data_IF_324704005484
#
_entry.id   IF_324704005484
#
_cell.length_a   1.000
_cell.length_b   1.000
_cell.length_c   1.000
_cell.angle_alpha   90.00
_cell.angle_beta   90.00
_cell.angle_gamma   90.00
#
_symmetry.space_group_name_H-M   'P 1'
#
loop_
_entity.id
_entity.type
_entity.pdbx_description
1 polymer ?
#
# COMPACT_ATOMS: atom_id res chain seq x y z
N UNK A 1 -13.11 7.89 -12.38
CA UNK A 1 -14.10 7.27 -11.34
C UNK A 1 -14.96 6.26 -11.53
N UNK A 2 -14.52 5.24 -12.46
CA UNK A 2 -15.32 3.88 -12.58
C UNK A 2 -14.33 2.81 -11.76
N UNK A 3 -12.98 3.06 -11.64
CA UNK A 3 -12.59 2.17 -10.76
C UNK A 3 -12.64 2.70 -9.29
N UNK A 4 -12.74 3.14 -8.86
CA UNK A 4 -13.63 3.51 -6.93
C UNK A 4 -14.76 3.03 -6.98
N UNK A 5 -16.07 3.67 -7.79
CA UNK A 5 -16.80 3.07 -8.08
C UNK A 5 -17.01 1.22 -8.10
N UNK A 6 -16.55 0.92 -8.64
CA UNK A 6 -16.15 -0.66 -8.95
C UNK A 6 -15.63 -1.44 -7.59
N UNK A 7 -14.61 -0.57 -6.98
CA UNK A 7 -14.01 -0.97 -5.81
C UNK A 7 -15.10 -1.08 -4.81
N UNK A 8 -15.85 0.07 -4.40
CA UNK A 8 -16.91 0.15 -3.59
C UNK A 8 -17.92 -0.78 -3.36
N UNK A 9 -18.38 -0.88 -4.66
CA UNK A 9 -19.75 -1.79 -5.22
C UNK A 9 -18.96 -3.63 -4.66
N UNK A 10 -17.65 -3.73 -5.31
CA UNK A 10 -17.12 -5.16 -4.56
C UNK A 10 -17.03 -5.20 -3.24
N UNK A 11 -16.51 -4.32 -2.75
CA UNK A 11 -16.89 -3.94 -0.89
C UNK A 11 -17.96 -4.53 -0.05
N UNK A 12 -18.61 -3.56 -1.10
CA UNK A 12 -20.10 -3.90 0.03
C UNK A 12 -20.54 -5.18 -0.25
N UNK A 13 -20.52 -5.46 -1.45
CA UNK A 13 -21.19 -6.73 -1.86
C UNK A 13 -20.34 -8.02 -1.06
N UNK A 14 -18.73 -7.91 -0.88
CA UNK A 14 -18.02 -9.12 0.21
C UNK A 14 -18.28 -8.79 1.48
N UNK A 15 -18.57 -7.57 1.95
CA UNK A 15 -18.72 -7.43 3.11
C UNK A 15 -20.46 -8.14 3.64
N UNK A 16 -21.24 -7.93 2.53
CA UNK A 16 -22.81 -8.50 2.70
C UNK A 16 -22.46 -9.85 2.91
N UNK A 17 -21.70 -10.97 2.08
CA UNK A 17 -21.50 -12.10 1.81
C UNK A 17 -20.38 -12.58 3.06
N UNK A 18 -19.90 -11.74 3.44
CA UNK A 18 -18.64 -12.04 4.65
C UNK A 18 -19.34 -12.07 6.46
N UNK A 19 -20.85 -11.02 6.73
CA UNK A 19 -21.69 -11.09 7.05
C UNK A 19 -22.61 -12.20 7.49
N UNK A 20 -22.37 -12.10 6.26
CA UNK A 20 -23.97 -14.12 6.23
C UNK A 20 -23.69 -14.95 6.61
N UNK A 21 -22.13 -15.53 5.96
CA UNK A 21 -21.17 -16.52 6.41
C UNK A 21 -20.73 -16.70 7.36
N UNK A 22 -20.26 -15.68 8.15
CA UNK A 22 -19.78 -15.20 9.55
C UNK A 22 -20.89 -16.43 10.60
N UNK A 23 -22.26 -16.35 10.33
CA UNK A 23 -23.21 -16.86 10.93
C UNK A 23 -22.88 -18.08 11.03
N UNK A 24 -22.87 -19.07 9.74
CA UNK A 24 -22.46 -20.61 9.98
C UNK A 24 -21.01 -20.60 9.79
N UNK A 25 -19.81 -20.35 9.87
CA UNK A 25 -18.69 -20.92 9.66
C UNK A 25 -17.84 -18.90 9.12
N UNK A 26 -17.06 -19.05 11.01
CA UNK A 26 -16.40 -17.62 11.13
C UNK A 26 -15.25 -17.86 10.51
N UNK A 27 -14.09 -19.51 10.22
CA UNK A 27 -13.21 -19.12 9.43
C UNK A 27 -12.88 -18.79 8.11
N UNK A 28 -14.73 -19.05 7.53
CA UNK A 28 -14.50 -18.94 6.09
C UNK A 28 -14.75 -17.49 5.66
N UNK A 29 -15.33 -16.44 6.86
CA UNK A 29 -15.74 -15.09 6.49
C UNK A 29 -14.42 -14.84 6.65
N UNK A 30 -13.10 -14.96 7.22
CA UNK A 30 -11.47 -14.64 7.45
C UNK A 30 -11.12 -14.81 5.86
N UNK A 31 -11.14 -15.71 5.44
CA UNK A 31 -10.87 -15.98 4.09
C UNK A 31 -11.60 -15.13 2.80
N UNK A 32 -12.50 -14.76 3.20
CA UNK A 32 -13.27 -14.15 2.56
C UNK A 32 -13.07 -13.06 2.35
N UNK A 33 -13.07 -12.26 3.70
CA UNK A 33 -12.41 -10.91 3.93
C UNK A 33 -11.08 -10.58 3.02
N UNK A 34 -10.65 -11.45 3.37
CA UNK A 34 -8.75 -11.49 2.87
C UNK A 34 -9.07 -11.47 1.12
N UNK A 35 -9.33 -12.27 0.44
CA UNK A 35 -10.16 -12.65 -0.81
C UNK A 35 -10.64 -11.24 -1.56
N UNK A 36 -11.61 -10.42 -0.68
CA UNK A 36 -12.27 -9.69 -1.04
C UNK A 36 -11.35 -8.28 -0.66
N UNK A 37 -10.58 -8.06 0.12
CA UNK A 37 -9.36 -7.02 0.53
C UNK A 37 -8.61 -6.86 -0.62
N UNK A 38 -8.07 -8.05 -1.16
CA UNK A 38 -6.70 -8.67 -2.15
C UNK A 38 -7.66 -7.95 -3.61
N UNK A 39 -9.16 -8.37 -4.05
CA UNK A 39 -9.54 -8.40 -5.21
C UNK A 39 -9.74 -6.63 -5.57
N UNK A 40 -10.24 -5.78 -4.18
CA UNK A 40 -9.95 -4.04 -3.98
C UNK A 40 -8.87 -3.66 -4.50
N UNK A 41 -7.56 -4.44 -3.81
CA UNK A 41 -6.39 -4.15 -4.11
C UNK A 41 -5.69 -4.01 -5.51
N UNK A 42 -6.11 -5.12 -5.38
CA UNK A 42 -6.31 -5.40 -7.77
C UNK A 42 -6.29 -4.30 -8.67
N UNK A 43 -8.00 -3.92 -8.14
CA UNK A 43 -8.73 -3.31 -8.72
C UNK A 43 -8.02 -1.76 -9.10
N UNK A 44 -7.51 -0.97 -7.71
CA UNK A 44 -6.99 -0.26 -7.43
C UNK A 44 -5.38 -0.05 -7.81
N UNK A 45 -4.63 -1.04 -8.36
CA UNK A 45 -3.30 -1.28 -8.90
C UNK A 45 -3.20 -0.29 -10.27
N UNK A 46 -4.22 0.09 -10.64
CA UNK A 46 -4.14 0.84 -12.16
C UNK A 46 -3.90 2.09 -11.56
N UNK A 47 -4.68 3.17 -10.32
CA UNK A 47 -4.25 4.26 -9.91
C UNK A 47 -2.90 4.43 -9.83
N UNK A 48 -2.01 3.96 -9.35
CA UNK A 48 -0.59 3.90 -9.04
C UNK A 48 0.22 3.83 -10.17
N UNK A 49 -0.25 3.30 -11.11
CA UNK A 49 0.15 2.88 -12.59
C UNK A 49 0.09 4.56 -13.27
N UNK A 50 -0.97 5.16 -13.19
CA UNK A 50 -0.75 6.43 -13.50
C UNK A 50 -0.15 7.60 -12.51
N UNK A 51 0.05 7.65 -11.52
CA UNK A 51 0.92 7.92 -10.65
C UNK A 51 2.69 7.81 -10.77
N UNK A 52 2.90 6.25 -11.41
CA UNK A 52 3.94 6.27 -11.96
C UNK A 52 4.19 6.90 -13.46
N UNK A 53 3.37 6.76 -14.06
CA UNK A 53 3.70 7.78 -15.24
C UNK A 53 3.70 9.28 -14.82
N UNK A 54 3.03 9.91 -14.16
CA UNK A 54 3.13 11.31 -13.86
C UNK A 54 4.61 11.48 -13.32
N UNK A 55 4.92 10.37 -12.36
CA UNK A 55 6.69 10.69 -11.65
C UNK A 55 7.40 10.52 -12.98
N UNK A 56 7.26 9.36 -13.59
CA UNK A 56 8.44 9.50 -14.90
C UNK A 56 8.64 10.89 -15.55
N UNK A 57 7.21 11.08 -16.25
CA UNK A 57 6.85 12.92 -16.92
C UNK A 57 8.24 14.17 -15.98
N UNK A 58 7.65 14.09 -14.30
CA UNK A 58 8.15 14.56 -13.81
C UNK A 58 9.90 14.56 -13.55
N UNK A 59 10.13 13.39 -13.65
CA UNK A 59 11.94 13.00 -13.72
C UNK A 59 12.04 13.56 -14.93
N UNK A 60 11.74 13.07 -16.39
CA UNK A 60 12.23 13.44 -17.36
C UNK A 60 12.36 15.28 -17.25
N UNK A 61 11.12 15.81 -17.05
CA UNK A 61 10.93 17.61 -17.21
C UNK A 61 12.02 17.81 -16.17
N UNK A 62 11.79 17.66 -15.03
CA UNK A 62 13.17 18.00 -13.93
C UNK A 62 14.53 17.65 -14.34
N UNK A 63 14.73 16.89 -14.94
CA UNK A 63 16.56 15.93 -15.09
C UNK A 63 16.50 15.20 -13.82
N UNK A 64 15.21 14.98 -13.03
CA UNK A 64 16.15 14.39 -12.01
C UNK A 64 16.28 12.17 -11.97
N UNK A 65 17.54 12.42 -11.68
CA UNK A 65 17.71 10.84 -11.50
C UNK A 65 16.38 9.95 -10.98
N UNK A 66 16.52 8.39 -11.67
CA UNK A 66 15.25 7.60 -11.28
C UNK A 66 15.31 7.12 -9.49
N UNK A 67 16.57 7.30 -9.18
CA UNK A 67 17.01 7.46 -8.05
C UNK A 67 15.99 7.97 -6.68
N UNK A 68 16.05 9.25 -7.38
CA UNK A 68 15.02 10.18 -6.52
C UNK A 68 13.89 9.66 -6.30
N UNK A 69 13.04 9.71 -7.63
CA UNK A 69 12.00 8.68 -7.39
C UNK A 69 11.06 7.51 -6.56
N UNK A 70 12.14 6.66 -7.65
CA UNK A 70 11.94 5.24 -6.54
C UNK A 70 11.71 4.74 -5.56
N UNK A 71 12.53 5.83 -4.55
CA UNK A 71 12.06 5.47 -3.01
C UNK A 71 10.75 6.36 -2.97
N UNK A 72 9.78 6.90 -3.16
CA UNK A 72 8.19 7.27 -2.76
C UNK A 72 7.59 6.31 -3.13
N UNK A 73 7.79 5.75 -4.68
CA UNK A 73 6.48 4.57 -4.95
C UNK A 73 6.88 3.83 -4.43
N UNK A 74 8.66 3.02 -3.65
CA UNK A 74 8.11 2.31 -2.54
C UNK A 74 7.92 2.17 -1.33
N UNK A 75 7.67 3.41 -0.73
CA UNK A 75 7.75 4.12 0.28
C UNK A 75 5.68 3.98 0.41
N UNK A 76 5.26 4.00 -0.81
CA UNK A 76 3.61 4.11 -0.83
C UNK A 76 3.21 2.66 -0.65
N UNK A 77 4.23 1.59 -1.51
CA UNK A 77 4.08 0.09 -1.79
C UNK A 77 4.20 -0.06 -0.38
N UNK A 78 5.71 -0.20 0.47
CA UNK A 78 5.70 -0.72 1.70
C UNK A 78 4.22 -0.28 3.13
N UNK A 79 4.21 1.26 3.02
CA UNK A 79 2.71 1.36 3.58
C UNK A 79 1.78 1.07 3.00
N UNK A 80 1.08 0.44 2.12
CA UNK A 80 -0.20 -0.47 1.81
C UNK A 80 0.27 -1.75 1.80
N UNK A 81 0.67 -2.36 1.81
CA UNK A 81 0.82 -3.93 2.11
C UNK A 81 1.39 -3.86 3.60
N UNK A 82 1.68 -3.07 4.49
CA UNK A 82 1.83 -3.10 5.77
C UNK A 82 0.33 -2.74 5.78
N UNK A 83 -0.21 -2.14 5.76
CA UNK A 83 -1.52 -1.88 6.53
C UNK A 83 -2.60 -3.07 5.78
N UNK A 84 -2.28 -3.72 4.77
CA UNK A 84 -3.33 -4.59 4.77
C UNK A 84 -3.11 -6.18 5.46
N UNK A 85 -1.89 -6.26 5.40
CA UNK A 85 -1.41 -7.32 6.18
C UNK A 85 -1.52 -7.51 7.65
N UNK A 86 -1.16 -5.89 7.98
CA UNK A 86 -2.14 -6.10 9.64
C UNK A 86 -2.98 -6.08 9.93
N UNK A 87 -4.20 -5.59 8.96
CA UNK A 87 -5.39 -5.56 9.08
C UNK A 87 -6.12 -6.94 9.04
N UNK A 88 -5.54 -7.48 8.26
CA UNK A 88 -5.40 -9.12 8.18
C UNK A 88 -5.30 -10.11 9.17
N UNK A 89 -4.08 -9.59 10.27
CA UNK A 89 -3.51 -10.28 11.16
C UNK A 89 -4.79 -9.97 12.04
N UNK A 90 -5.01 -8.34 12.42
CA UNK A 90 -6.17 -7.97 13.31
C UNK A 90 -7.51 -8.76 13.24
N UNK A 91 -7.56 -8.90 11.68
CA UNK A 91 -9.01 -9.64 11.71
C UNK A 91 -9.15 -11.30 11.77
N UNK A 92 -7.89 -11.88 11.68
CA UNK A 92 -7.61 -13.23 12.24
C UNK A 92 -7.65 -13.62 14.04
N UNK A 93 -7.91 -12.23 14.80
CA UNK A 93 -7.49 -12.41 16.42
C UNK A 93 -6.13 -11.80 16.22
N UNK A 94 -4.82 -11.75 15.43
CA UNK A 94 -3.16 -11.72 16.03
C UNK A 94 -3.28 -10.70 15.82
N UNK A 95 -3.28 -9.59 16.95
CA UNK A 95 -3.68 -8.07 16.86
C UNK A 95 -1.79 -7.97 17.43
N UNK A 96 -1.27 -9.04 18.03
CA UNK A 96 0.60 -8.76 18.22
C UNK A 96 1.08 -9.03 17.04
N UNK A 97 0.87 -10.09 16.01
CA UNK A 97 1.24 -9.88 14.56
C UNK A 97 1.24 -9.26 14.13
N UNK A 98 0.07 -8.23 13.84
CA UNK A 98 0.12 -7.08 13.39
C UNK A 98 0.89 -6.03 13.65
N UNK A 99 0.77 -5.61 14.75
CA UNK A 99 1.79 -4.76 15.32
C UNK A 99 3.35 -4.94 15.65
N UNK A 100 4.09 -6.03 15.21
CA UNK A 100 5.03 -6.57 14.68
C UNK A 100 5.28 -6.23 13.29
N UNK A 101 4.38 -6.27 12.34
CA UNK A 101 4.32 -5.88 10.84
C UNK A 101 4.69 -4.94 10.82
N UNK A 102 3.52 -3.85 11.48
CA UNK A 102 3.35 -2.42 11.71
C UNK A 102 4.49 -2.13 11.61
N UNK A 103 5.14 -2.01 12.70
CA UNK A 103 6.59 -1.60 13.12
C UNK A 103 7.58 -1.95 11.90
N UNK A 104 7.65 -3.50 11.83
CA UNK A 104 9.02 -3.55 10.81
C UNK A 104 8.71 -2.50 9.73
N UNK A 105 7.19 -2.58 8.79
CA UNK A 105 7.04 -1.69 7.91
C UNK A 105 7.06 0.06 7.44
N UNK A 106 7.35 0.60 9.63
CA UNK A 106 7.66 2.00 9.95
C UNK A 106 9.57 1.58 9.53
N UNK A 107 9.75 1.03 10.13
CA UNK A 107 11.48 0.86 10.22
C UNK A 107 12.05 0.50 8.58
N UNK A 108 11.25 -0.35 7.63
CA UNK A 108 11.48 -0.40 6.54
C UNK A 108 11.11 1.26 5.10
N UNK A 109 10.24 1.62 5.63
CA UNK A 109 10.10 2.91 4.90
C UNK A 109 11.06 3.99 5.84
N UNK A 110 11.83 4.15 6.49
CA UNK A 110 12.69 4.74 6.84
C UNK A 110 13.92 4.20 6.17
N UNK A 111 14.04 3.20 6.54
CA UNK A 111 15.57 2.24 4.80
C UNK A 111 15.06 2.81 4.14
N UNK A 112 13.88 3.13 3.33
CA UNK A 112 13.92 3.26 1.56
C UNK A 112 14.03 5.21 1.27
N UNK A 113 13.94 5.72 2.85
CA UNK A 113 13.60 7.25 2.54
C UNK A 113 15.37 7.81 2.59
N UNK A 114 16.51 6.93 2.92
CA UNK A 114 17.82 7.43 3.17
C UNK A 114 18.43 7.22 1.64
N UNK A 115 18.37 6.97 0.75
CA UNK A 115 19.03 7.80 -0.50
C UNK A 115 18.02 8.84 -1.03
N UNK A 116 16.85 9.34 -0.86
CA UNK A 116 16.33 10.85 -0.63
C UNK A 116 17.44 11.72 -0.15
N UNK A 117 17.47 11.12 1.60
CA UNK A 117 18.30 11.91 2.42
C UNK A 117 19.37 12.31 2.12
N UNK A 118 20.69 11.44 1.45
CA UNK A 118 21.74 11.71 1.09
C UNK A 118 21.57 12.47 -0.50
N UNK A 119 20.66 12.47 -1.60
CA UNK A 119 20.35 13.34 -2.46
C UNK A 119 20.07 14.76 -1.98
N UNK A 120 19.37 15.03 -1.53
CA UNK A 120 19.05 16.22 -0.75
C UNK A 120 20.35 17.09 -0.16
N UNK A 121 21.01 16.20 0.61
CA UNK A 121 23.04 16.36 1.39
C UNK A 121 23.40 16.59 0.51
N UNK A 122 23.78 16.09 -0.80
CA UNK A 122 24.81 16.36 -1.82
C UNK A 122 24.56 17.53 -2.33
N UNK A 123 22.84 17.63 -2.20
CA UNK A 123 22.89 19.08 -3.02
C UNK A 123 22.86 20.12 -2.53
N UNK A 124 22.81 20.13 -1.16
CA UNK A 124 23.00 21.31 -0.24
C UNK A 124 24.82 21.45 0.11
N UNK A 125 25.40 20.32 -0.10
CA UNK A 125 26.89 20.31 0.12
C UNK A 125 27.35 21.27 -1.55
N UNK A 126 27.17 21.15 -2.55
CA UNK A 126 26.70 20.88 -3.58
C UNK A 126 27.05 22.77 -4.37
N UNK A 127 26.57 23.29 -3.11
CA UNK A 127 25.84 24.77 -2.93
C UNK A 127 26.56 25.93 -2.20
N UNK A 128 27.21 24.89 -1.27
CA UNK A 128 28.36 25.14 -0.29
C UNK A 128 29.77 25.59 -0.50
#
# INVERSE_FOLDING_TARGET
MDEIGRAAAVAVAAAICAVVVKKSAGEVAVVLSLAAGAAILILTLGAVEGVRTLMDDLADAAGLAPAVLAPLIKTVGIAILTRVCAQVCRDAGEGGIAAFLETAGAAMALFVALPLLRAVLDTVIALL
#
